data_IF_571523466465
#
_entry.id   IF_571523466465
#
_cell.length_a   1.000
_cell.length_b   1.000
_cell.length_c   1.000
_cell.angle_alpha   90.00
_cell.angle_beta   90.00
_cell.angle_gamma   90.00
#
_symmetry.space_group_name_H-M   'P 1'
#
loop_
_entity.id
_entity.type
_entity.pdbx_description
1 polymer ?
#
# COMPACT_ATOMS: atom_id res chain seq x y z
N UNK A 1 4.79 12.68 -10.92
CA UNK A 1 4.47 11.54 -11.83
C UNK A 1 5.33 10.57 -11.47
N UNK A 2 4.66 9.12 -11.13
CA UNK A 2 5.67 7.99 -10.28
C UNK A 2 6.02 7.64 -12.05
N UNK A 3 7.48 7.18 -11.95
CA UNK A 3 7.86 6.63 -13.39
C UNK A 3 8.45 5.37 -13.02
N UNK A 4 8.35 4.83 -14.37
CA UNK A 4 8.65 2.91 -14.54
C UNK A 4 9.45 2.58 -13.40
N UNK A 5 10.87 2.93 -13.23
CA UNK A 5 11.87 2.97 -11.81
C UNK A 5 11.18 2.40 -10.43
N UNK A 6 10.57 3.93 -10.57
CA UNK A 6 9.99 4.17 -9.23
C UNK A 6 9.27 3.36 -8.65
N UNK A 7 8.41 3.26 -9.93
CA UNK A 7 7.06 2.37 -9.40
C UNK A 7 7.47 0.56 -8.76
N UNK A 8 8.39 -0.19 -9.80
CA UNK A 8 8.83 -1.23 -9.35
C UNK A 8 10.02 -1.53 -8.61
N UNK A 9 10.52 -0.09 -8.03
CA UNK A 9 11.13 0.06 -6.50
C UNK A 9 10.41 -0.61 -5.52
N UNK A 10 8.78 0.83 -5.89
CA UNK A 10 8.10 0.42 -4.56
C UNK A 10 7.07 -0.94 -4.48
N UNK A 11 7.20 -1.28 -5.35
CA UNK A 11 6.41 -2.89 -5.77
C UNK A 11 7.29 -3.61 -4.82
N UNK A 12 8.77 -3.74 -5.43
CA UNK A 12 9.82 -4.42 -4.28
C UNK A 12 10.01 -4.42 -3.03
N UNK A 13 9.89 -3.34 -2.96
CA UNK A 13 10.05 -2.64 -0.90
C UNK A 13 8.51 -2.79 -0.55
N UNK A 14 7.67 -2.51 -1.29
CA UNK A 14 6.36 -2.71 -0.46
C UNK A 14 5.59 -4.34 -0.56
N UNK A 15 6.63 -5.42 -1.19
CA UNK A 15 5.94 -6.68 -1.28
C UNK A 15 5.07 -7.08 -0.15
N UNK A 16 5.59 -6.95 1.17
CA UNK A 16 4.73 -7.52 2.29
C UNK A 16 3.92 -6.40 3.46
N UNK A 17 3.76 -5.49 2.83
CA UNK A 17 3.05 -4.15 3.30
C UNK A 17 1.97 -3.88 2.46
N UNK A 18 0.55 -4.29 3.45
CA UNK A 18 -0.56 -3.95 3.00
C UNK A 18 -1.15 -2.81 3.07
N UNK A 19 -0.45 -2.34 4.16
CA UNK A 19 -0.80 -0.82 4.38
C UNK A 19 -0.61 0.26 3.15
N UNK A 20 -0.86 1.44 3.60
CA UNK A 20 -0.86 2.91 2.35
C UNK A 20 -1.94 2.26 1.24
N UNK A 21 -1.26 3.59 0.64
CA UNK A 21 -2.07 3.86 -1.21
C UNK A 21 -1.17 3.79 -2.06
N UNK A 22 -1.60 2.95 -3.49
CA UNK A 22 -0.77 2.90 -4.73
C UNK A 22 -1.39 3.36 -5.82
N UNK A 23 -0.77 4.57 -6.31
CA UNK A 23 -1.46 5.49 -7.61
C UNK A 23 -1.53 4.57 -8.20
N UNK A 24 -2.40 4.75 -9.46
CA UNK A 24 -2.66 4.72 -10.70
C UNK A 24 -1.61 4.33 -11.47
N UNK A 25 -0.63 5.19 -11.38
CA UNK A 25 0.69 5.30 -12.57
C UNK A 25 1.59 4.20 -11.55
N UNK A 26 1.62 4.17 -10.22
CA UNK A 26 2.64 2.96 -9.48
C UNK A 26 1.79 1.48 -10.33
N UNK A 27 0.74 1.45 -9.87
CA UNK A 27 -0.26 -0.08 -10.48
C UNK A 27 0.39 -0.31 -11.83
N UNK A 28 -0.32 0.78 -12.84
CA UNK A 28 0.08 0.12 -14.21
C UNK A 28 1.19 0.07 -14.83
N UNK A 29 2.31 1.27 -14.38
CA UNK A 29 3.67 0.80 -14.54
C UNK A 29 4.31 -0.91 -13.92
N UNK A 30 3.91 -0.80 -12.96
CA UNK A 30 4.57 -2.43 -11.64
C UNK A 30 3.76 -3.33 -12.88
N UNK A 31 2.64 -3.29 -13.16
CA UNK A 31 1.86 -4.28 -13.99
C UNK A 31 2.49 -4.31 -15.63
N UNK A 32 2.40 -3.16 -16.07
CA UNK A 32 3.04 -3.24 -17.55
C UNK A 32 4.57 -4.21 -17.78
N UNK A 33 6.03 -4.09 -16.52
CA UNK A 33 7.01 -4.10 -16.23
C UNK A 33 6.79 -5.34 -16.02
N UNK A 34 5.85 -5.74 -15.25
CA UNK A 34 5.77 -7.42 -14.68
C UNK A 34 5.23 -8.35 -16.35
N UNK A 35 4.41 -7.68 -16.69
CA UNK A 35 4.04 -8.27 -17.99
C UNK A 35 4.72 -8.78 -19.33
N UNK A 36 6.06 -7.54 -19.28
CA UNK A 36 7.01 -7.59 -20.04
C UNK A 36 7.89 -9.21 -20.09
N UNK A 37 8.51 -8.87 -18.26
CA UNK A 37 9.17 -9.61 -17.84
C UNK A 37 8.25 -11.35 -17.93
N UNK A 38 7.60 -11.69 -17.45
CA UNK A 38 6.33 -12.85 -17.64
C UNK A 38 6.32 -13.22 -19.28
N UNK A 39 6.35 -12.53 -20.20
CA UNK A 39 5.93 -12.68 -20.90
C UNK A 39 7.58 -13.09 -22.37
N UNK A 40 8.52 -12.79 -21.65
CA UNK A 40 10.18 -13.12 -22.08
C UNK A 40 10.35 -14.54 -21.32
N UNK A 41 9.91 -14.64 -20.32
CA UNK A 41 10.08 -16.24 -19.65
C UNK A 41 8.90 -16.88 -20.03
N UNK A 42 8.01 -16.86 -20.72
CA UNK A 42 7.28 -17.65 -21.11
C UNK A 42 7.57 -18.04 -22.71
N UNK A 43 8.23 -16.76 -23.18
CA UNK A 43 8.83 -16.90 -24.65
C UNK A 43 9.75 -18.16 -24.36
N UNK A 44 11.04 -17.93 -23.07
CA UNK A 44 12.03 -18.55 -23.06
C UNK A 44 11.77 -20.21 -22.78
N UNK A 45 10.24 -20.35 -22.00
CA UNK A 45 9.79 -21.48 -21.62
C UNK A 45 9.12 -22.54 -22.84
N UNK A 46 8.62 -21.69 -23.87
CA UNK A 46 8.09 -22.26 -25.10
C UNK A 46 9.21 -22.56 -26.06
N UNK A 47 10.82 -21.68 -25.86
CA UNK A 47 11.49 -22.30 -26.27
C UNK A 47 12.70 -24.25 -25.97
N UNK A 48 12.14 -23.67 -24.73
CA UNK A 48 13.07 -24.84 -23.77
C UNK A 48 11.80 -26.09 -24.17
N UNK A 49 10.63 -25.94 -23.86
CA UNK A 49 9.75 -27.19 -24.45
C UNK A 49 10.04 -27.45 -25.71
N UNK A 50 10.38 -26.78 -26.69
CA UNK A 50 10.60 -27.32 -27.88
C UNK A 50 12.19 -28.10 -27.97
N UNK A 51 12.86 -27.48 -27.47
CA UNK A 51 14.31 -27.91 -27.38
C UNK A 51 14.49 -29.40 -26.41
N UNK A 52 13.91 -29.52 -25.28
CA UNK A 52 14.12 -30.79 -24.91
C UNK A 52 12.64 -31.24 -24.94
N UNK A 53 12.01 -31.07 -26.42
CA UNK A 53 10.60 -32.16 -26.80
C UNK A 53 10.89 -33.20 -28.53
N UNK A 54 12.09 -31.98 -29.03
CA UNK A 54 12.73 -32.80 -30.20
C UNK A 54 12.94 -34.33 -30.40
N UNK A 55 12.24 -34.73 -30.75
CA UNK A 55 12.21 -36.14 -31.04
C UNK A 55 11.76 -36.89 -29.58
N UNK A 56 11.15 -36.52 -29.19
CA UNK A 56 10.27 -37.27 -28.33
C UNK A 56 8.92 -38.01 -28.65
N UNK A 57 8.81 -39.47 -28.18
CA UNK A 57 7.56 -39.66 -27.88
C UNK A 57 6.06 -39.26 -27.61
N UNK A 58 5.05 -39.13 -27.52
CA UNK A 58 4.19 -38.32 -26.43
C UNK A 58 4.14 -39.12 -25.39
N UNK A 59 4.54 -40.23 -24.65
CA UNK A 59 4.55 -40.43 -23.51
C UNK A 59 6.05 -40.37 -23.16
N UNK A 60 6.84 -40.39 -23.30
CA UNK A 60 8.50 -39.94 -22.77
C UNK A 60 8.33 -38.14 -22.49
N UNK A 61 7.42 -37.72 -23.08
CA UNK A 61 6.79 -35.71 -23.30
C UNK A 61 5.80 -36.05 -21.42
N UNK A 62 4.95 -36.96 -21.81
CA UNK A 62 4.35 -37.29 -20.44
C UNK A 62 5.02 -37.02 -19.05
N UNK A 63 5.78 -38.77 -19.34
CA UNK A 63 6.65 -38.43 -18.22
C UNK A 63 7.65 -37.98 -17.44
N UNK A 64 8.40 -37.34 -18.44
CA UNK A 64 9.72 -36.66 -18.76
C UNK A 64 9.26 -35.05 -18.56
N UNK A 65 8.04 -34.70 -18.02
CA UNK A 65 7.91 -33.17 -17.77
C UNK A 65 8.19 -32.85 -16.37
N UNK A 66 9.36 -32.31 -16.50
CA UNK A 66 9.82 -31.21 -14.85
C UNK A 66 9.39 -29.43 -15.32
N UNK A 67 8.53 -29.64 -14.24
CA UNK A 67 8.55 -27.56 -13.62
C UNK A 67 9.73 -27.34 -13.68
N UNK A 68 10.56 -27.61 -13.08
CA UNK A 68 12.18 -27.04 -12.64
C UNK A 68 12.43 -26.04 -13.74
N UNK A 69 12.40 -26.84 -14.72
CA UNK A 69 12.91 -26.71 -16.50
C UNK A 69 12.37 -25.18 -16.94
N UNK A 70 11.32 -24.94 -16.26
CA UNK A 70 10.27 -23.59 -16.84
C UNK A 70 11.00 -22.58 -15.88
N UNK A 71 10.68 -21.48 -16.22
CA UNK A 71 11.33 -19.99 -15.52
C UNK A 71 9.83 -19.58 -15.16
N UNK A 72 8.94 -19.30 -15.94
CA UNK A 72 7.78 -18.52 -15.41
C UNK A 72 6.78 -18.74 -14.44
N UNK A 73 6.50 -20.50 -13.89
CA UNK A 73 6.28 -20.67 -12.69
C UNK A 73 6.70 -20.14 -11.37
N UNK A 74 8.32 -20.03 -11.17
CA UNK A 74 8.91 -19.49 -10.09
C UNK A 74 8.90 -18.26 -10.67
N UNK A 75 8.30 -17.30 -11.15
CA UNK A 75 8.37 -16.09 -11.32
C UNK A 75 6.88 -15.92 -10.92
N UNK A 76 5.65 -16.54 -11.50
CA UNK A 76 4.62 -16.04 -10.73
C UNK A 76 4.16 -16.72 -9.54
N UNK A 77 4.54 -17.47 -8.72
CA UNK A 77 5.34 -17.65 -7.25
C UNK A 77 6.04 -16.44 -6.28
N UNK A 78 6.86 -16.35 -7.11
CA UNK A 78 7.53 -14.78 -6.62
C UNK A 78 6.49 -13.95 -6.56
N UNK A 79 6.00 -13.41 -8.03
CA UNK A 79 5.12 -12.26 -7.98
C UNK A 79 3.70 -12.19 -7.38
N UNK A 80 3.31 -13.37 -6.37
CA UNK A 80 2.42 -13.58 -6.07
C UNK A 80 1.87 -12.66 -5.49
N UNK A 81 2.41 -12.84 -3.63
CA UNK A 81 2.76 -11.75 -2.48
C UNK A 81 2.55 -10.49 -3.10
N UNK A 82 3.61 -9.60 -3.60
CA UNK A 82 4.18 -8.43 -4.05
C UNK A 82 2.57 -7.79 -4.97
N UNK A 83 2.16 -8.97 -6.28
CA UNK A 83 0.72 -8.80 -6.60
C UNK A 83 -0.52 -8.48 -5.80
N UNK A 84 -0.87 -9.23 -5.12
CA UNK A 84 -1.82 -8.95 -3.87
C UNK A 84 -1.68 -7.73 -3.24
N UNK A 85 -0.89 -7.74 -2.21
CA UNK A 85 -0.58 -5.98 -1.81
C UNK A 85 -0.62 -4.97 -2.54
N UNK A 86 0.19 -5.23 -3.91
CA UNK A 86 -0.41 -3.92 -4.37
C UNK A 86 -1.73 -3.47 -5.06
N UNK A 87 -2.06 -5.12 -5.49
CA UNK A 87 -4.10 -4.70 -5.75
C UNK A 87 -4.84 -4.14 -4.72
N UNK A 88 -4.73 -4.83 -3.45
CA UNK A 88 -5.20 -4.14 -1.81
C UNK A 88 -4.99 -2.36 -1.41
N UNK A 89 -3.36 -2.04 -1.82
CA UNK A 89 -2.91 -0.65 -1.81
C UNK A 89 -3.30 -0.07 -2.98
N UNK A 90 -3.88 -0.30 -3.51
CA UNK A 90 -4.64 0.24 -4.85
C UNK A 90 -5.99 0.61 -5.05
N UNK A 91 -7.01 -0.50 -4.23
CA UNK A 91 -8.09 -0.72 -3.47
C UNK A 91 -7.94 0.40 -2.34
N UNK A 92 -7.36 0.48 -1.62
CA UNK A 92 -7.25 1.42 -0.67
C UNK A 92 -7.21 2.73 -1.10
N UNK A 93 -6.35 3.19 -2.47
CA UNK A 93 -6.39 4.03 -2.79
C UNK A 93 -8.04 4.87 -3.44
N UNK A 94 -9.13 3.82 -3.91
CA UNK A 94 -9.81 4.88 -4.21
C UNK A 94 -10.87 4.53 -2.68
N UNK A 95 -10.07 4.46 -1.75
CA UNK A 95 -11.59 4.70 -0.54
C UNK A 95 -12.09 3.11 -0.11
N UNK A 96 -11.43 2.00 -0.88
CA UNK A 96 -12.14 0.70 -0.75
C UNK A 96 -11.50 -0.51 0.04
N UNK A 97 -11.92 -1.36 0.89
CA UNK A 97 -10.62 -2.01 1.55
C UNK A 97 -10.68 -3.19 0.36
N UNK A 98 -9.25 -3.75 0.74
CA UNK A 98 -9.15 -4.83 -0.02
C UNK A 98 -9.91 -5.89 -0.16
N UNK A 99 -10.77 -6.27 0.58
CA UNK A 99 -11.83 -7.55 0.11
C UNK A 99 -12.62 -7.50 -1.30
N UNK A 100 -12.49 -6.36 -1.64
CA UNK A 100 -12.73 -5.40 -2.92
C UNK A 100 -12.96 -6.73 -3.95
N UNK A 101 -11.00 -7.30 -4.22
CA UNK A 101 -10.44 -8.34 -4.80
C UNK A 101 -11.22 -9.27 -5.38
N UNK A 102 -11.77 -9.85 -4.28
CA UNK A 102 -12.74 -11.33 -4.21
C UNK A 102 -13.92 -11.25 -5.23
N UNK A 103 -14.12 -9.75 -5.65
CA UNK A 103 -15.40 -9.62 -6.27
C UNK A 103 -14.86 -10.10 -8.02
N UNK A 104 -13.32 -10.49 -8.29
CA UNK A 104 -13.11 -11.24 -9.59
C UNK A 104 -13.32 -12.61 -9.65
N UNK A 105 -13.77 -12.96 -8.46
CA UNK A 105 -14.23 -14.75 -8.54
C UNK A 105 -14.93 -14.61 -9.17
N UNK A 106 -16.32 -13.48 -9.20
CA UNK A 106 -17.77 -13.66 -9.61
C UNK A 106 -17.43 -13.48 -11.11
N UNK A 107 -18.26 -15.40 -11.81
CA UNK A 107 -18.17 -15.13 -13.27
C UNK A 107 -18.85 -14.12 -13.95
N UNK A 108 -18.24 -14.01 -15.27
CA UNK A 108 -18.51 -13.19 -16.27
C UNK A 108 -18.64 -11.45 -16.22
N UNK A 109 -19.00 -11.28 -14.80
CA UNK A 109 -19.13 -9.64 -14.38
C UNK A 109 -17.67 -9.67 -13.03
N UNK A 110 -17.29 -10.20 -13.04
CA UNK A 110 -16.48 -10.11 -11.25
C UNK A 110 -15.23 -9.30 -11.86
N UNK A 111 -14.39 -9.78 -13.14
CA UNK A 111 -13.27 -9.37 -13.67
C UNK A 111 -13.05 -7.79 -14.79
N UNK A 112 -14.68 -7.48 -15.31
CA UNK A 112 -14.71 -6.12 -15.31
C UNK A 112 -15.06 -5.16 -14.55
N UNK A 113 -15.90 -5.80 -13.51
CA UNK A 113 -16.09 -4.90 -12.26
C UNK A 113 -14.91 -4.52 -11.44
N UNK A 114 -13.82 -5.85 -11.37
CA UNK A 114 -12.20 -5.03 -10.49
C UNK A 114 -11.90 -4.38 -11.38
N UNK A 115 -11.60 -4.35 -12.70
CA UNK A 115 -11.14 -3.33 -13.79
C UNK A 115 -11.63 -2.22 -13.63
N UNK A 116 -13.22 -2.02 -13.30
CA UNK A 116 -13.17 -0.30 -13.26
C UNK A 116 -12.91 -0.09 -11.86
N UNK A 117 -12.92 -0.93 -10.72
CA UNK A 117 -12.20 -0.86 -9.45
C UNK A 117 -10.86 -0.02 -9.13
N UNK A 118 -10.18 -0.79 -10.32
CA UNK A 118 -8.78 -0.38 -10.27
C UNK A 118 -8.41 1.02 -11.04
N UNK A 119 -8.90 1.04 -12.17
CA UNK A 119 -9.18 2.59 -12.83
C UNK A 119 -9.66 3.57 -12.31
N UNK A 120 -10.90 3.39 -11.23
CA UNK A 120 -11.00 4.26 -10.32
C UNK A 120 -10.53 5.26 -10.19
N UNK A 121 -10.11 6.74 -9.85
CA UNK A 121 -9.59 7.90 -8.96
C UNK A 121 -9.19 7.66 -7.93
N UNK A 122 -8.40 8.36 -7.47
CA UNK A 122 -7.49 8.12 -6.10
C UNK A 122 -8.42 8.88 -5.57
N UNK A 123 -9.15 9.27 -4.43
CA UNK A 123 -9.39 9.38 -2.83
C UNK A 123 -8.63 11.16 -2.67
N UNK A 124 -9.37 11.91 -3.28
CA UNK A 124 -8.34 13.02 -2.91
C UNK A 124 -7.78 13.55 -1.71
N UNK A 125 -9.16 12.97 -0.52
CA UNK A 125 -8.44 13.13 0.86
C UNK A 125 -8.22 12.10 1.42
N UNK A 126 -7.28 12.83 2.86
CA UNK A 126 -6.93 11.22 3.52
C UNK A 126 -7.81 10.35 3.93
N UNK A 127 -7.28 9.22 3.92
CA UNK A 127 -8.60 7.87 4.14
C UNK A 127 -8.00 7.32 5.31
N UNK A 128 -8.57 6.22 5.39
CA UNK A 128 -8.48 4.97 6.92
C UNK A 128 -6.69 4.49 6.27
N UNK A 129 -6.26 4.47 5.44
CA UNK A 129 -5.16 3.78 4.51
C UNK A 129 -4.26 4.74 4.58
N UNK A 130 -4.42 6.20 4.45
CA UNK A 130 -3.30 7.52 4.76
C UNK A 130 -3.75 8.55 3.51
N UNK A 131 -2.71 9.40 3.99
CA UNK A 131 -2.54 10.88 2.78
C UNK A 131 -2.54 10.01 1.26
N UNK A 132 -3.36 11.68 0.69
CA UNK A 132 -2.94 10.63 -1.09
C UNK A 132 -1.46 11.03 -1.11
N UNK A 133 -0.94 10.54 -2.29
CA UNK A 133 0.46 10.27 -3.30
C UNK A 133 0.48 11.95 -3.23
N UNK A 134 1.74 12.59 -2.89
CA UNK A 134 2.00 14.40 -3.54
C UNK A 134 1.06 15.19 -2.11
N UNK A 135 0.80 14.84 -1.83
CA UNK A 135 0.19 15.71 -0.51
C UNK A 135 1.77 15.61 0.21
N UNK A 136 1.93 16.68 0.23
CA UNK A 136 3.45 17.30 1.21
C UNK A 136 2.99 16.75 2.47
N UNK A 137 3.35 16.19 3.61
CA UNK A 137 2.94 16.35 4.88
C UNK A 137 3.01 17.44 5.07
N UNK A 138 2.17 17.92 4.81
CA UNK A 138 1.07 19.76 4.87
C UNK A 138 0.79 19.39 6.24
N UNK A 139 1.12 20.63 6.98
CA UNK A 139 1.05 20.59 8.42
C UNK A 139 -0.13 20.83 8.95
N UNK A 140 -0.38 21.03 9.87
CA UNK A 140 -2.17 20.58 10.75
C UNK A 140 -3.02 21.13 10.14
N UNK A 141 -3.70 19.86 9.77
CA UNK A 141 -5.01 20.68 9.17
C UNK A 141 -6.33 20.60 10.19
N UNK A 142 -6.86 21.30 9.70
CA UNK A 142 -7.83 22.19 10.67
C UNK A 142 -9.27 21.70 9.56
N UNK A 143 -10.28 21.81 10.43
CA UNK A 143 -11.55 21.30 10.52
C UNK A 143 -12.23 22.40 10.10
N UNK A 144 -13.17 23.20 9.16
CA UNK A 144 -13.97 24.40 8.75
C UNK A 144 -14.35 25.11 9.82
N UNK A 145 -14.41 24.89 11.32
CA UNK A 145 -14.71 25.14 12.31
C UNK A 145 -13.18 25.99 13.08
N UNK A 146 -12.34 25.86 12.49
CA UNK A 146 -10.89 25.78 12.84
C UNK A 146 -10.20 25.00 13.82
N UNK A 147 -10.93 23.74 14.40
CA UNK A 147 -10.57 22.82 15.04
C UNK A 147 -9.07 22.03 14.35
N UNK A 148 -8.17 21.71 15.04
CA UNK A 148 -7.18 20.76 14.54
C UNK A 148 -7.97 19.78 13.99
N UNK A 149 -7.66 18.84 13.75
CA UNK A 149 -8.51 17.56 12.99
C UNK A 149 -7.10 16.61 13.58
N UNK A 150 -7.87 15.85 14.53
CA UNK A 150 -6.87 14.68 15.16
C UNK A 150 -6.54 13.73 14.28
N UNK A 151 -5.25 13.22 14.18
CA UNK A 151 -4.91 12.13 13.43
C UNK A 151 -4.52 10.86 14.46
N UNK A 152 -4.89 9.82 14.17
CA UNK A 152 -4.45 8.73 14.92
C UNK A 152 -2.96 8.71 15.42
N UNK A 153 -2.33 9.25 14.90
CA UNK A 153 -0.57 9.45 15.46
C UNK A 153 -0.15 10.76 16.05
N UNK A 154 -1.66 11.41 16.42
CA UNK A 154 -1.09 12.84 17.32
C UNK A 154 -1.29 11.53 19.13
N UNK A 155 -1.79 10.89 18.93
CA UNK A 155 -2.36 10.12 20.31
C UNK A 155 -0.63 9.63 20.76
N UNK A 156 0.27 9.58 19.90
CA UNK A 156 1.93 9.13 20.12
C UNK A 156 2.40 10.25 19.99
N UNK A 157 2.59 11.28 19.65
CA UNK A 157 2.78 12.26 19.14
C UNK A 157 2.66 12.72 20.84
N UNK A 158 1.89 12.77 21.32
CA UNK A 158 1.65 13.45 22.76
C UNK A 158 2.45 12.32 23.86
N UNK A 159 2.96 11.14 23.64
CA UNK A 159 3.53 10.50 24.27
C UNK A 159 5.31 10.91 24.32
N UNK A 160 5.45 10.87 23.05
CA UNK A 160 6.87 11.57 22.87
C UNK A 160 6.83 12.64 23.04
N UNK A 161 6.13 13.85 23.08
CA UNK A 161 6.40 15.43 23.95
C UNK A 161 5.94 14.84 25.32
N UNK A 162 5.70 13.94 25.83
CA UNK A 162 5.31 13.82 27.49
C UNK A 162 6.76 13.27 28.08
N UNK A 163 7.85 12.95 26.91
CA UNK A 163 9.02 11.81 27.33
C UNK A 163 9.98 12.89 27.21
N UNK A 164 9.79 14.22 26.69
CA UNK A 164 11.13 15.15 26.86
C UNK A 164 10.63 15.87 27.89
N UNK A 165 12.35 16.01 28.74
CA UNK A 165 12.07 16.41 30.05
C UNK A 165 11.74 17.98 29.95
N UNK A 166 10.95 18.88 30.52
CA UNK A 166 10.70 19.99 30.21
C UNK A 166 11.61 20.32 30.78
N UNK A 167 11.71 21.82 30.77
CA UNK A 167 12.78 22.73 30.60
C UNK A 167 12.31 23.52 32.33
N UNK A 168 13.35 24.19 32.65
CA UNK A 168 13.01 24.26 34.20
C UNK A 168 12.07 25.95 34.35
N UNK A 169 12.12 26.66 33.46
CA UNK A 169 11.15 27.84 32.89
C UNK A 169 9.86 27.18 32.21
N UNK A 170 9.82 25.63 31.74
CA UNK A 170 8.57 25.18 31.08
C UNK A 170 7.56 24.65 32.69
N UNK A 171 8.61 24.35 33.25
CA UNK A 171 7.66 23.72 34.59
C UNK A 171 7.30 25.19 35.27
N UNK A 172 7.98 25.91 35.74
CA UNK A 172 7.66 27.31 36.59
C UNK A 172 6.62 27.69 35.82
N UNK A 173 6.23 27.71 34.24
CA UNK A 173 4.96 27.86 33.71
C UNK A 173 3.56 27.60 34.12
N UNK A 174 4.31 25.88 33.83
CA UNK A 174 3.31 25.23 34.17
C UNK A 174 2.60 25.24 35.68
N UNK A 175 3.36 25.22 36.91
CA UNK A 175 3.08 25.38 37.95
C UNK A 175 2.51 26.76 38.40
N UNK A 176 2.73 27.77 37.61
CA UNK A 176 1.67 28.90 37.36
C UNK A 176 0.07 28.63 37.46
N UNK A 177 0.18 28.10 36.21
CA UNK A 177 -1.14 28.31 35.18
C UNK A 177 -1.59 27.46 35.89
N UNK A 178 -1.07 26.20 37.03
CA UNK A 178 -1.99 25.24 37.66
C UNK A 178 -2.51 25.97 39.06
N UNK A 179 -1.68 26.62 39.59
CA UNK A 179 -1.83 27.77 40.45
C UNK A 179 -2.87 28.33 40.48
N UNK A 180 -2.88 28.98 39.01
CA UNK A 180 -4.37 30.21 38.81
C UNK A 180 -5.47 29.73 38.38
N UNK A 181 -5.46 28.30 38.14
CA UNK A 181 -6.50 27.02 37.61
C UNK A 181 -7.13 27.06 39.09
N UNK A 182 -6.46 26.45 40.45
CA UNK A 182 -6.97 26.22 41.78
C UNK A 182 -7.89 27.29 42.33
N UNK A 183 -6.72 28.65 42.51
CA UNK A 183 -7.92 30.25 42.83
C UNK A 183 -8.69 30.47 41.83
N UNK A 184 -8.54 30.66 41.06
CA UNK A 184 -9.76 30.54 40.21
C UNK A 184 -11.42 29.50 39.92
N UNK A 185 -10.89 28.12 40.06
CA UNK A 185 -12.10 27.01 40.26
C UNK A 185 -12.45 26.73 41.10
N UNK A 186 -11.43 26.32 42.20
CA UNK A 186 -11.75 25.63 43.23
C UNK A 186 -12.02 26.78 44.56
N UNK A 187 -11.12 27.91 44.50
CA UNK A 187 -11.05 28.55 45.74
C UNK A 187 -12.32 29.55 45.60
N UNK A 188 -12.37 29.72 44.16
CA UNK A 188 -13.22 31.21 44.04
C UNK A 188 -14.10 30.98 43.74
N UNK A 189 -15.04 29.80 44.18
CA UNK A 189 -15.82 29.31 44.65
C UNK A 189 -16.82 28.69 45.82
N UNK A 190 -15.55 29.27 47.33
CA UNK A 190 -15.92 29.34 48.26
C UNK A 190 -16.97 30.72 48.82
#
# INVERSE_FOLDING_TARGET
MIGPIEAMERYLFNAFTMDGRATRAEFWWANLILALVMSAAIIWDVITFFQINIGRTPTEMLFGFSPFSYLSPFLVLACVVPNFTLIVRRLHDSGRSGCWMLVQFIPLVGWLWYLVLIVLPSEPEENEWGAPHGSSRSGPRFNPDGSRKHRPTDSYAVLLTAERERTPDELAAHRAEIKDYYRSKVLGRA
#
